data_IF_268404759208
#
_entry.id   IF_268404759208
#
_cell.length_a   1.000
_cell.length_b   1.000
_cell.length_c   1.000
_cell.angle_alpha   90.00
_cell.angle_beta   90.00
_cell.angle_gamma   90.00
#
_symmetry.space_group_name_H-M   'P 1'
#
loop_
_entity.id
_entity.type
_entity.pdbx_description
1 polymer ?
#
# COMPACT_ATOMS: atom_id res chain seq x y z
N UNK A 1 -10.03 16.69 34.80
CA UNK A 1 -11.01 15.55 34.72
C UNK A 1 -10.09 13.93 35.15
N UNK A 2 -10.57 13.39 35.33
CA UNK A 2 -10.31 12.16 35.97
C UNK A 2 -9.41 11.00 35.21
N UNK A 3 -8.31 10.92 34.84
CA UNK A 3 -7.78 9.70 34.38
C UNK A 3 -8.57 8.07 34.51
N UNK A 4 -9.12 7.74 33.97
CA UNK A 4 -9.47 6.15 33.46
C UNK A 4 -8.52 5.16 33.05
N UNK A 5 -8.79 4.07 33.78
CA UNK A 5 -8.15 2.77 32.50
C UNK A 5 -9.08 1.80 31.99
N UNK A 6 -9.48 1.49 30.86
CA UNK A 6 -9.88 0.37 29.86
C UNK A 6 -9.16 -0.45 29.64
N UNK A 7 -9.71 -1.38 29.39
CA UNK A 7 -8.63 -3.22 28.96
C UNK A 7 -9.86 -3.50 27.99
N UNK A 8 -9.03 -4.19 27.09
CA UNK A 8 -9.68 -5.09 26.10
C UNK A 8 -8.42 -6.08 26.20
N UNK A 9 -9.20 -7.51 25.61
CA UNK A 9 -8.44 -8.68 24.78
C UNK A 9 -8.36 -9.18 23.75
N UNK A 10 -7.96 -9.45 22.91
CA UNK A 10 -7.91 -10.09 21.35
C UNK A 10 -7.35 -11.41 21.30
N UNK A 11 -7.97 -12.44 20.79
CA UNK A 11 -7.50 -13.31 20.43
C UNK A 11 -7.76 -13.54 19.18
N UNK A 12 -6.20 -14.34 18.52
CA UNK A 12 -5.42 -14.52 17.37
C UNK A 12 -5.51 -16.04 17.46
N UNK A 13 -5.06 -16.61 15.78
CA UNK A 13 -5.14 -18.06 15.74
C UNK A 13 -3.56 -18.45 16.52
N UNK A 14 -2.50 -17.89 16.58
CA UNK A 14 -1.54 -18.29 17.19
C UNK A 14 -0.72 -17.04 17.86
N UNK A 15 0.96 -17.13 18.24
CA UNK A 15 0.95 -16.40 18.93
C UNK A 15 2.11 -15.31 17.76
N UNK A 16 2.64 -15.75 16.55
CA UNK A 16 2.92 -15.17 15.99
C UNK A 16 1.77 -14.03 15.17
N UNK A 17 0.54 -14.70 15.22
CA UNK A 17 -0.33 -13.72 14.27
C UNK A 17 -0.86 -12.58 15.77
N UNK A 18 -0.61 -12.98 16.64
CA UNK A 18 -0.69 -12.30 17.95
C UNK A 18 0.52 -10.47 17.94
N UNK A 19 1.52 -10.99 17.95
CA UNK A 19 2.75 -10.54 17.76
C UNK A 19 2.71 -9.34 15.93
N UNK A 20 2.50 -9.99 15.31
CA UNK A 20 2.17 -9.17 13.64
C UNK A 20 1.31 -8.36 14.21
N UNK A 21 0.66 -8.92 14.52
CA UNK A 21 -0.94 -7.38 15.00
C UNK A 21 -0.38 -6.28 15.72
N UNK A 22 0.17 -6.94 16.94
CA UNK A 22 1.10 -6.00 17.85
C UNK A 22 1.87 -4.67 17.08
N UNK A 23 2.52 -5.29 16.04
CA UNK A 23 3.48 -4.69 14.94
C UNK A 23 2.64 -3.73 14.47
N UNK A 24 1.57 -4.41 13.75
CA UNK A 24 0.66 -3.71 12.92
C UNK A 24 0.17 -2.19 13.52
N UNK A 25 -0.34 -2.65 15.19
CA UNK A 25 -1.36 -1.94 15.82
C UNK A 25 -0.18 -0.34 16.50
N UNK A 26 0.95 -0.92 16.60
CA UNK A 26 2.00 -0.22 16.99
C UNK A 26 2.48 0.85 15.58
N UNK A 27 2.58 0.47 14.58
CA UNK A 27 2.69 0.90 13.26
C UNK A 27 1.57 2.28 12.69
N UNK A 28 0.49 1.73 13.09
CA UNK A 28 -1.13 2.34 12.89
C UNK A 28 -1.65 3.31 13.79
N UNK A 29 -1.19 3.39 15.29
CA UNK A 29 -1.38 4.36 15.70
C UNK A 29 -0.46 4.62 16.98
N UNK A 30 0.38 5.95 16.57
CA UNK A 30 1.39 6.63 17.59
C UNK A 30 1.11 6.86 18.95
N UNK A 31 0.40 6.27 19.87
CA UNK A 31 -0.18 7.17 20.67
C UNK A 31 0.47 6.29 21.97
N UNK A 32 1.35 7.17 23.19
CA UNK A 32 1.45 6.60 24.15
C UNK A 32 1.09 6.39 24.93
N UNK A 33 -0.48 6.68 25.19
CA UNK A 33 -1.80 6.05 26.24
C UNK A 33 -2.13 4.31 25.99
N UNK A 34 -1.23 3.54 25.08
CA UNK A 34 -1.44 2.05 25.55
C UNK A 34 -0.31 1.45 25.86
N UNK A 35 -0.97 0.69 26.51
CA UNK A 35 -0.34 -0.88 27.39
C UNK A 35 -0.16 -1.88 25.84
N UNK A 36 0.47 -2.60 25.65
CA UNK A 36 0.04 -4.16 25.05
C UNK A 36 0.97 -5.00 25.71
N UNK A 37 0.25 -5.73 26.09
CA UNK A 37 1.05 -7.19 26.59
C UNK A 37 0.50 -8.38 25.60
N UNK A 38 1.39 -9.36 24.97
CA UNK A 38 0.95 -10.54 24.57
C UNK A 38 1.38 -11.73 25.70
N UNK A 39 0.09 -12.56 25.51
CA UNK A 39 0.49 -14.11 26.13
C UNK A 39 -0.29 -15.04 25.69
N UNK A 40 0.76 -16.03 24.60
CA UNK A 40 0.74 -16.53 23.92
C UNK A 40 -0.33 -16.47 22.57
N UNK A 41 -1.74 -16.56 22.11
CA UNK A 41 -2.09 -16.27 21.17
C UNK A 41 -3.15 -14.80 21.65
N UNK A 42 -2.84 -14.41 23.13
CA UNK A 42 -4.03 -13.31 23.32
C UNK A 42 -3.18 -12.15 23.44
N UNK A 43 -3.53 -10.79 23.24
CA UNK A 43 -2.65 -9.46 23.49
C UNK A 43 -4.41 -8.95 24.19
N UNK A 44 -3.95 -8.23 25.32
CA UNK A 44 -4.40 -7.75 26.32
C UNK A 44 -3.51 -6.46 25.67
N UNK A 45 -4.22 -5.16 25.84
CA UNK A 45 -4.17 -4.03 25.21
C UNK A 45 -5.14 -2.70 26.35
N UNK A 46 -4.40 -2.34 27.13
CA UNK A 46 -5.18 -0.82 28.11
C UNK A 46 -4.75 0.25 27.73
N UNK A 47 -6.21 1.00 27.83
CA UNK A 47 -5.85 2.15 27.09
C UNK A 47 -5.67 3.17 28.29
N UNK A 48 -5.32 4.16 28.58
CA UNK A 48 -4.94 5.41 29.38
C UNK A 48 -5.65 6.88 28.83
N UNK A 49 -6.85 7.38 29.67
CA UNK A 49 -6.78 8.53 29.13
C UNK A 49 -8.16 9.46 29.83
N UNK A 50 -8.59 10.46 29.71
CA UNK A 50 -10.05 10.90 30.11
C UNK A 50 -11.11 9.83 28.93
N UNK A 51 -12.53 9.61 29.57
CA UNK A 51 -13.17 9.15 28.99
C UNK A 51 -13.34 9.41 27.56
N UNK A 52 -13.20 10.63 26.92
CA UNK A 52 -13.32 10.57 26.01
C UNK A 52 -12.16 9.95 25.03
N UNK A 53 -11.19 10.39 25.17
CA UNK A 53 -9.98 10.04 24.81
C UNK A 53 -10.05 8.38 24.25
N UNK A 54 -10.60 7.66 25.96
CA UNK A 54 -10.16 6.54 25.31
C UNK A 54 -11.46 6.08 24.57
N UNK A 55 -12.88 6.38 24.22
CA UNK A 55 -13.65 6.21 23.35
C UNK A 55 -13.52 6.03 21.56
N UNK A 56 -12.64 7.08 21.67
CA UNK A 56 -12.11 7.68 20.50
C UNK A 56 -10.85 6.58 19.43
N UNK A 57 -10.24 6.41 21.08
CA UNK A 57 -8.78 5.19 20.69
C UNK A 57 -9.53 3.42 20.89
N UNK A 58 -10.45 3.62 21.84
CA UNK A 58 -11.22 2.31 21.36
C UNK A 58 -11.39 1.64 19.77
N UNK A 59 -12.47 3.18 19.32
CA UNK A 59 -13.04 3.07 18.08
C UNK A 59 -11.69 3.28 17.01
N UNK A 60 -10.48 3.63 17.07
CA UNK A 60 -9.49 3.19 16.45
C UNK A 60 -9.23 2.04 16.51
N UNK A 61 -9.07 1.43 17.42
CA UNK A 61 -8.34 0.38 17.76
C UNK A 61 -9.26 -0.96 17.00
N UNK A 62 -10.94 -0.85 17.05
CA UNK A 62 -11.59 -1.67 16.65
C UNK A 62 -11.57 -1.62 15.28
N UNK A 63 -11.49 -0.50 14.54
CA UNK A 63 -11.00 -0.55 12.92
C UNK A 63 -9.45 -1.10 12.69
N UNK A 64 -8.59 -0.63 13.14
CA UNK A 64 -7.08 -1.60 12.96
C UNK A 64 -7.61 -3.43 13.18
N UNK A 65 -8.22 -3.62 14.20
CA UNK A 65 -8.78 -5.07 14.12
C UNK A 65 -9.52 -5.42 13.20
N UNK A 66 -10.61 -4.72 13.01
CA UNK A 66 -11.07 -4.81 11.51
C UNK A 66 -10.54 -5.17 10.21
N UNK A 67 -9.50 -4.21 10.46
CA UNK A 67 -8.39 -4.38 8.78
C UNK A 67 -7.94 -5.34 8.86
N UNK A 68 -6.86 -5.97 9.89
CA UNK A 68 -6.32 -6.71 10.17
C UNK A 68 -6.64 -8.48 9.84
N UNK A 69 -8.34 -8.36 10.42
CA UNK A 69 -8.98 -9.58 10.38
C UNK A 69 -9.34 -9.64 8.80
N UNK A 70 -9.38 -8.49 7.58
CA UNK A 70 -10.58 -8.66 6.62
C UNK A 70 -9.20 -8.82 5.52
N UNK A 71 -7.89 -8.26 5.52
CA UNK A 71 -6.71 -8.27 4.80
C UNK A 71 -6.15 -9.80 4.36
N UNK A 72 -6.92 -10.83 5.58
CA UNK A 72 -6.65 -12.00 5.32
C UNK A 72 -7.98 -13.05 4.74
N UNK A 73 -9.06 -12.20 4.50
CA UNK A 73 -9.89 -12.88 3.99
C UNK A 73 -9.68 -12.49 2.36
N UNK A 74 -11.03 -13.65 2.30
CA UNK A 74 -11.22 -13.63 0.50
C UNK A 74 -12.25 -13.36 -0.04
N UNK A 75 -13.16 -12.84 -1.10
CA UNK A 75 -14.14 -12.49 -1.57
C UNK A 75 -14.14 -12.97 -2.96
N UNK A 76 -14.67 -13.84 -3.32
CA UNK A 76 -14.58 -14.54 -4.72
C UNK A 76 -12.91 -14.44 -5.37
N UNK A 77 -12.50 -15.34 -4.82
CA UNK A 77 -11.34 -15.95 -4.64
C UNK A 77 -10.04 -15.26 -4.52
N UNK A 78 -10.76 -14.02 -4.46
CA UNK A 78 -9.41 -12.58 -4.29
C UNK A 78 -9.42 -12.35 -3.01
N UNK A 79 -8.19 -11.65 -2.30
CA UNK A 79 -7.72 -11.24 -1.22
C UNK A 79 -8.44 -9.57 -0.84
N UNK A 80 -9.01 -9.46 0.15
CA UNK A 80 -9.28 -8.20 0.72
C UNK A 80 -8.43 -7.40 1.63
N UNK A 81 -7.53 -6.37 0.81
CA UNK A 81 -6.68 -5.53 1.65
C UNK A 81 -7.26 -4.18 1.78
N UNK A 82 -7.30 -3.90 3.03
CA UNK A 82 -7.56 -2.34 3.57
C UNK A 82 -6.20 -1.21 3.16
N UNK A 83 -6.51 -0.79 2.32
CA UNK A 83 -5.17 0.31 2.05
C UNK A 83 -4.41 0.88 3.27
N UNK A 84 -5.14 1.25 4.39
CA UNK A 84 -4.60 1.47 5.85
C UNK A 84 -3.87 0.53 6.15
N UNK A 85 -4.23 -0.65 6.06
CA UNK A 85 -3.41 -1.76 6.58
C UNK A 85 -2.15 -2.32 5.99
N UNK A 86 -2.19 -2.33 4.49
CA UNK A 86 -0.97 -2.03 3.65
C UNK A 86 -0.47 -1.00 3.83
N UNK A 87 -0.44 0.12 3.76
CA UNK A 87 0.25 1.59 4.25
C UNK A 87 0.73 1.32 5.29
N UNK A 88 0.07 1.15 6.41
CA UNK A 88 0.71 1.18 7.70
C UNK A 88 1.76 0.07 7.85
N UNK A 89 1.58 -1.21 7.50
CA UNK A 89 2.28 -2.35 7.50
C UNK A 89 3.83 -1.83 6.37
N UNK A 90 3.97 -1.37 5.30
CA UNK A 90 4.89 -0.98 4.50
C UNK A 90 5.90 0.29 5.00
N UNK A 91 6.74 -0.20 4.74
CA UNK A 91 7.99 0.49 4.91
C UNK A 91 8.41 1.48 3.53
N UNK A 92 7.88 2.13 3.25
CA UNK A 92 7.61 2.91 2.24
C UNK A 92 9.00 4.11 1.98
N UNK A 93 9.72 3.68 0.61
CA UNK A 93 11.04 4.79 0.74
C UNK A 93 10.52 6.36 0.57
N UNK A 94 8.86 6.38 -0.20
CA UNK A 94 8.08 7.80 -0.14
C UNK A 94 6.95 7.44 -0.17
N UNK A 95 6.08 8.27 -0.19
CA UNK A 95 4.18 8.17 -0.67
C UNK A 95 4.24 7.88 -2.11
N UNK A 96 3.41 7.08 -2.67
CA UNK A 96 2.88 6.70 -3.92
C UNK A 96 2.13 7.13 -4.72
N UNK A 97 1.48 7.34 -5.67
CA UNK A 97 0.33 6.78 -6.29
C UNK A 97 -0.62 5.45 -6.27
N UNK A 98 -0.53 5.17 -5.06
CA UNK A 98 -1.65 3.90 -5.12
C UNK A 98 -2.63 3.00 -6.11
N UNK A 99 -2.83 3.95 -7.01
CA UNK A 99 -3.70 3.57 -8.14
C UNK A 99 -2.23 3.13 -9.18
N UNK A 100 -1.16 3.47 -9.25
CA UNK A 100 -0.10 3.36 -10.39
C UNK A 100 0.36 1.73 -9.84
N UNK A 101 0.64 1.77 -8.25
CA UNK A 101 1.02 0.46 -7.88
C UNK A 101 -0.09 -0.43 -8.31
N UNK A 102 -1.51 -0.37 -8.14
CA UNK A 102 -2.33 -1.25 -8.94
C UNK A 102 -1.97 -1.76 -10.30
N UNK A 103 -2.11 -0.59 -11.07
CA UNK A 103 -1.69 -0.60 -12.72
C UNK A 103 -0.73 -1.69 -12.67
N UNK A 104 0.27 -1.58 -11.98
CA UNK A 104 1.91 -2.07 -12.21
C UNK A 104 1.54 -3.60 -11.93
N UNK A 105 0.92 -4.12 -11.08
CA UNK A 105 0.58 -5.09 -10.57
C UNK A 105 -0.58 -6.05 -11.70
N UNK A 106 -1.27 -5.61 -11.94
CA UNK A 106 -2.14 -5.71 -13.18
C UNK A 106 -1.26 -5.94 -14.63
N UNK A 107 -0.09 -5.51 -14.53
CA UNK A 107 0.71 -5.62 -16.11
C UNK A 107 1.31 -6.63 -15.48
N UNK A 108 1.86 -7.11 -14.43
CA UNK A 108 2.90 -8.37 -13.97
C UNK A 108 1.39 -9.19 -13.62
N UNK A 109 0.50 -9.43 -14.57
CA UNK A 109 -0.30 -10.39 -14.51
C UNK A 109 -1.39 -11.26 -13.23
N UNK A 110 -1.62 -9.80 -11.79
CA UNK A 110 -1.90 -10.72 -10.85
C UNK A 110 -2.76 -9.54 -11.21
N UNK A 111 -4.44 -10.06 -10.86
CA UNK A 111 -5.73 -9.60 -11.34
C UNK A 111 -5.71 -8.76 -9.55
N UNK A 112 -5.91 -7.63 -10.05
CA UNK A 112 -5.89 -6.59 -8.86
C UNK A 112 -6.54 -5.33 -9.25
N UNK A 113 -7.48 -4.83 -8.31
CA UNK A 113 -8.46 -3.57 -8.57
C UNK A 113 -8.80 -2.84 -6.86
N UNK A 114 -8.77 -1.70 -7.45
CA UNK A 114 -9.10 -0.59 -6.17
C UNK A 114 -10.66 0.12 -6.49
N UNK A 115 -11.17 -0.39 -4.76
CA UNK A 115 -12.45 -0.25 -4.92
C UNK A 115 -12.94 0.36 -3.28
N UNK A 116 -13.02 2.21 -3.62
CA UNK A 116 -12.58 2.62 -2.11
C UNK A 116 -11.31 2.71 -1.68
N UNK A 117 -10.91 2.42 -0.55
CA UNK A 117 -9.88 2.37 0.19
C UNK A 117 -9.81 0.33 0.25
N UNK A 118 -10.14 -0.14 -0.12
CA UNK A 118 -9.91 -1.89 -0.41
C UNK A 118 -9.52 -2.51 -2.22
N UNK A 119 -8.54 -3.02 -1.72
CA UNK A 119 -7.86 -4.17 -2.69
C UNK A 119 -7.97 -5.01 -2.73
N UNK A 120 -8.89 -5.51 -3.96
CA UNK A 120 -9.45 -6.81 -4.17
C UNK A 120 -8.03 -7.15 -5.04
N UNK A 121 -6.96 -8.49 -4.61
CA UNK A 121 -6.19 -8.87 -5.40
C UNK A 121 -5.81 -10.40 -5.46
N UNK A 122 -5.17 -10.96 -6.14
CA UNK A 122 -4.64 -12.93 -6.35
C UNK A 122 -3.46 -13.22 -5.55
N UNK A 123 -3.23 -11.69 -4.60
CA UNK A 123 -1.76 -12.17 -3.89
C UNK A 123 -2.48 -11.49 -2.53
N UNK A 124 -1.39 -12.06 -1.54
CA UNK A 124 -1.73 -12.15 -0.19
C UNK A 124 -1.00 -10.88 0.29
N UNK A 125 -1.70 -10.38 1.57
CA UNK A 125 -0.97 -9.53 2.36
C UNK A 125 0.26 -9.12 2.52
N UNK A 126 1.00 -10.08 2.72
CA UNK A 126 2.46 -9.83 3.11
C UNK A 126 3.19 -9.75 1.30
N UNK A 127 2.76 -10.23 0.26
CA UNK A 127 3.32 -10.20 -0.65
C UNK A 127 2.91 -8.75 -1.30
N UNK A 128 1.48 -8.66 -1.58
CA UNK A 128 1.06 -7.08 -1.77
C UNK A 128 1.90 -6.22 -0.99
N UNK A 129 2.71 -6.41 0.58
CA UNK A 129 3.13 -5.34 1.40
C UNK A 129 4.55 -4.91 0.40
N UNK A 130 5.79 -6.23 0.69
CA UNK A 130 7.11 -5.86 -0.34
C UNK A 130 6.83 -5.12 -1.78
N UNK A 131 5.86 -5.93 -2.83
CA UNK A 131 5.50 -5.19 -3.68
C UNK A 131 5.16 -3.78 -3.67
N UNK A 132 4.53 -3.62 -2.39
CA UNK A 132 4.46 -1.97 -2.70
C UNK A 132 5.35 -1.25 -2.26
N UNK A 133 6.75 -2.03 -1.25
CA UNK A 133 7.98 -1.23 -0.88
C UNK A 133 8.19 -1.24 -2.43
N UNK A 134 8.62 -2.68 -2.91
CA UNK A 134 9.54 -2.28 -4.53
C UNK A 134 9.24 -1.13 -4.99
N UNK A 135 7.78 -1.13 -5.17
CA UNK A 135 7.23 -0.05 -6.22
C UNK A 135 7.51 1.28 -5.78
N UNK A 136 7.50 1.53 -4.25
CA UNK A 136 7.99 2.64 -3.58
C UNK A 136 9.51 3.01 -3.92
N UNK A 137 10.43 2.21 -4.46
CA UNK A 137 11.98 2.36 -4.70
C UNK A 137 11.83 3.02 -5.97
N UNK A 138 11.41 2.27 -6.93
CA UNK A 138 11.52 2.66 -8.38
C UNK A 138 10.35 4.04 -7.96
N UNK A 139 9.51 4.43 -7.80
CA UNK A 139 8.90 5.52 -7.86
C UNK A 139 9.88 6.81 -7.03
N UNK A 140 10.53 6.43 -6.13
CA UNK A 140 11.81 7.41 -5.07
C UNK A 140 12.49 8.21 -6.28
N UNK A 141 13.07 7.43 -7.44
CA UNK A 141 13.97 7.25 -8.44
C UNK A 141 13.23 8.29 -9.78
N UNK A 142 11.98 8.00 -9.61
CA UNK A 142 11.39 9.43 -10.93
C UNK A 142 10.60 10.80 -9.81
N UNK A 143 10.80 10.62 -9.19
CA UNK A 143 10.57 12.09 -8.74
C UNK A 143 10.85 13.25 -8.95
N UNK A 144 12.06 12.74 -9.14
CA UNK A 144 13.28 14.39 -9.23
C UNK A 144 13.09 14.26 -10.48
N UNK A 145 13.17 13.70 -12.36
CA UNK A 145 13.08 13.55 -13.05
C UNK A 145 12.49 14.89 -13.52
N UNK A 146 12.17 15.75 -14.85
CA UNK A 146 12.00 16.60 -15.31
C UNK A 146 10.64 16.45 -16.36
N UNK A 147 9.59 16.05 -15.62
CA UNK A 147 8.67 15.17 -16.04
C UNK A 147 7.32 15.50 -15.70
N UNK A 148 5.96 15.50 -16.62
CA UNK A 148 4.65 15.84 -15.88
C UNK A 148 4.44 14.46 -15.00
N UNK A 149 3.83 14.33 -13.62
CA UNK A 149 3.39 13.39 -12.97
C UNK A 149 3.06 11.88 -13.34
N UNK A 150 1.88 12.14 -14.05
CA UNK A 150 1.43 11.36 -15.34
C UNK A 150 3.04 10.32 -15.61
N UNK A 151 3.37 10.58 -16.08
CA UNK A 151 5.18 10.27 -16.89
C UNK A 151 5.26 9.86 -16.15
N UNK A 152 5.66 10.45 -14.65
CA UNK A 152 6.57 9.71 -13.78
C UNK A 152 5.95 8.30 -13.36
N UNK A 153 4.62 8.50 -13.05
CA UNK A 153 4.35 7.56 -12.89
C UNK A 153 4.24 6.32 -13.79
N UNK A 154 4.23 6.20 -15.16
CA UNK A 154 4.37 5.01 -16.05
C UNK A 154 5.71 4.90 -16.26
N UNK A 155 6.81 5.76 -16.11
CA UNK A 155 8.56 5.30 -16.34
C UNK A 155 8.57 4.38 -14.76
N UNK A 156 7.43 4.76 -13.72
CA UNK A 156 8.35 4.13 -11.97
C UNK A 156 7.30 2.84 -12.75
N UNK A 157 5.80 2.25 -13.36
CA UNK A 157 5.26 1.28 -13.56
C UNK A 157 6.34 0.39 -14.70
N UNK A 158 6.96 0.75 -15.54
CA UNK A 158 7.52 0.47 -16.58
C UNK A 158 9.14 -0.26 -15.55
N UNK A 159 10.28 0.52 -14.83
CA UNK A 159 11.03 -0.03 -13.91
C UNK A 159 10.70 -0.71 -13.15
N UNK A 160 9.22 -1.14 -12.88
CA UNK A 160 8.88 -2.27 -11.70
C UNK A 160 8.08 -3.36 -12.14
N UNK A 161 7.80 -2.96 -13.45
CA UNK A 161 7.18 -4.23 -14.16
C UNK A 161 8.87 -4.91 -14.71
N UNK A 162 9.30 -4.52 -15.56
CA UNK A 162 10.74 -4.57 -16.65
C UNK A 162 11.91 -4.71 -15.87
N UNK A 163 11.77 -4.34 -14.63
CA UNK A 163 13.11 -4.37 -13.65
C UNK A 163 14.35 -3.74 -14.93
N UNK A 164 13.81 -2.41 -14.92
CA UNK A 164 14.63 -1.41 -15.86
C UNK A 164 14.84 -0.22 -15.27
N UNK A 165 16.17 0.13 -15.08
CA UNK A 165 16.58 1.55 -15.08
C UNK A 165 16.06 2.55 -15.59
N UNK A 166 15.75 4.47 -15.14
CA UNK A 166 15.09 5.33 -15.82
C UNK A 166 15.30 5.26 -17.08
N UNK A 167 16.05 5.47 -17.41
CA UNK A 167 17.25 5.73 -18.68
C UNK A 167 16.29 4.83 -20.22
N UNK A 168 16.67 3.35 -19.60
CA UNK A 168 15.60 2.02 -20.57
C UNK A 168 14.48 1.99 -19.87
N UNK A 169 13.61 2.97 -19.21
CA UNK A 169 12.52 2.71 -19.29
C UNK A 169 12.20 4.22 -20.24
N UNK A 170 12.63 4.75 -20.18
CA UNK A 170 11.94 6.51 -21.02
C UNK A 170 12.26 5.84 -22.55
N UNK A 171 13.04 5.26 -22.80
CA UNK A 171 13.79 4.67 -24.32
C UNK A 171 12.59 3.62 -24.97
N UNK A 172 12.58 2.64 -23.94
CA UNK A 172 11.18 2.01 -23.94
C UNK A 172 9.93 2.74 -24.78
N UNK A 173 9.46 3.61 -23.26
CA UNK A 173 8.46 4.36 -23.95
C UNK A 173 8.38 5.20 -25.06
N UNK A 174 9.53 5.74 -25.30
CA UNK A 174 9.58 6.59 -26.84
C UNK A 174 9.31 5.94 -27.98
N UNK A 175 9.79 4.58 -27.62
CA UNK A 175 9.95 3.28 -28.91
C UNK A 175 8.30 2.70 -29.15
N UNK A 176 7.58 2.93 -27.88
CA UNK A 176 6.25 2.36 -28.35
C UNK A 176 5.84 3.93 -28.42
N UNK A 177 5.94 5.08 -28.80
CA UNK A 177 5.29 5.93 -29.24
C UNK A 177 4.42 6.46 -27.79
N UNK A 178 4.55 6.75 -27.02
CA UNK A 178 3.57 6.81 -25.39
C UNK A 178 3.87 8.26 -25.25
N UNK A 179 5.22 8.61 -25.06
CA UNK A 179 5.79 9.85 -24.78
C UNK A 179 6.30 10.46 -25.74
N UNK A 180 6.65 11.80 -25.62
CA UNK A 180 7.81 12.67 -25.81
C UNK A 180 7.91 13.81 -25.39
N UNK A 181 9.27 14.89 -25.52
CA UNK A 181 9.39 16.11 -24.86
C UNK A 181 8.61 16.97 -25.53
N UNK A 182 7.90 17.74 -24.94
CA UNK A 182 7.74 19.51 -25.19
C UNK A 182 8.58 20.23 -25.67
N UNK A 183 8.18 21.14 -25.88
CA UNK A 183 8.93 22.52 -26.46
C UNK A 183 10.11 23.43 -25.45
N UNK A 184 9.81 22.75 -24.00
CA UNK A 184 10.68 22.64 -22.85
C UNK A 184 11.79 21.44 -22.65
N UNK A 185 11.88 20.50 -23.12
CA UNK A 185 12.62 19.70 -23.14
C UNK A 185 11.92 18.49 -22.09
N UNK A 186 10.86 18.93 -21.29
CA UNK A 186 9.91 18.21 -20.64
C UNK A 186 9.01 17.05 -20.91
N UNK A 187 9.67 15.61 -20.52
CA UNK A 187 8.88 15.07 -20.75
C UNK A 187 7.50 14.76 -20.71
N UNK A 188 6.46 14.33 -21.25
CA UNK A 188 5.15 14.68 -21.17
C UNK A 188 4.06 12.95 -21.79
N UNK A 189 2.83 12.91 -22.26
CA UNK A 189 2.35 11.71 -22.41
C UNK A 189 1.92 12.25 -23.64
N UNK A 190 1.96 11.03 -24.51
CA UNK A 190 1.28 11.51 -26.12
C UNK A 190 0.10 10.90 -26.40
N UNK A 191 -0.53 10.79 -25.23
CA UNK A 191 -1.55 9.63 -25.60
C UNK A 191 -2.36 9.69 -24.06
N UNK A 192 -3.83 9.20 -23.73
CA UNK A 192 -4.43 8.84 -22.65
C UNK A 192 -3.32 8.10 -21.76
N UNK A 193 -3.31 8.16 -20.23
CA UNK A 193 -2.78 7.29 -19.57
C UNK A 193 -3.80 5.90 -19.87
N UNK A 194 -4.90 5.50 -19.85
CA UNK A 194 -5.17 4.58 -19.97
C UNK A 194 -4.95 3.50 -21.25
N UNK A 195 -4.53 4.60 -22.38
CA UNK A 195 -4.25 4.15 -23.85
C UNK A 195 -2.88 3.68 -23.57
N UNK A 196 -2.00 4.27 -22.58
CA UNK A 196 -0.68 4.14 -22.79
C UNK A 196 -0.30 2.68 -21.75
N UNK A 197 -1.19 2.29 -20.83
CA UNK A 197 -1.53 1.08 -19.88
C UNK A 197 -1.98 -0.45 -21.07
N UNK A 198 -2.55 0.23 -22.05
CA UNK A 198 -3.27 -0.85 -22.44
C UNK A 198 -2.25 -1.23 -23.73
N UNK A 199 -1.24 -0.27 -24.25
CA UNK A 199 -0.24 -0.46 -25.38
C UNK A 199 0.92 -1.35 -24.16
N UNK A 200 1.29 -1.30 -23.39
CA UNK A 200 2.18 -1.86 -22.17
C UNK A 200 1.93 -3.42 -22.00
N UNK A 201 0.75 -4.02 -21.39
CA UNK A 201 -0.35 -4.65 -21.35
C UNK A 201 0.49 -5.88 -22.80
N UNK A 202 -0.10 -5.06 -23.94
CA UNK A 202 0.08 -6.11 -24.97
C UNK A 202 1.48 -6.32 -25.46
N UNK A 203 2.37 -5.52 -24.83
CA UNK A 203 4.48 -5.98 -25.27
C UNK A 203 4.35 -7.05 -24.19
N UNK A 204 4.04 -7.22 -23.16
CA UNK A 204 4.15 -7.88 -21.63
C UNK A 204 3.61 -9.36 -21.92
N UNK A 205 2.79 -9.59 -22.76
CA UNK A 205 2.25 -10.55 -23.28
C UNK A 205 2.72 -11.60 -24.12
#
# INVERSE_FOLDING_TARGET
MSVVNKYIVLSFYDANEALKFVEYLRKSISNTNLDLVVRGNKVKITIHGTKGDIEDILQRIKERVSDWRRSRQRVKGLYTIPVSFALSMASLKISIPFKAFIDALNLQGYKSTLKGNIVYTEIEAERLIKELERFSEHYSKVIYLDAYPIVKRLIAIVMFVESLEIEESIELLRNLGLIDDNEEEKLRLKTSYEEALKVLRRVSE
#
